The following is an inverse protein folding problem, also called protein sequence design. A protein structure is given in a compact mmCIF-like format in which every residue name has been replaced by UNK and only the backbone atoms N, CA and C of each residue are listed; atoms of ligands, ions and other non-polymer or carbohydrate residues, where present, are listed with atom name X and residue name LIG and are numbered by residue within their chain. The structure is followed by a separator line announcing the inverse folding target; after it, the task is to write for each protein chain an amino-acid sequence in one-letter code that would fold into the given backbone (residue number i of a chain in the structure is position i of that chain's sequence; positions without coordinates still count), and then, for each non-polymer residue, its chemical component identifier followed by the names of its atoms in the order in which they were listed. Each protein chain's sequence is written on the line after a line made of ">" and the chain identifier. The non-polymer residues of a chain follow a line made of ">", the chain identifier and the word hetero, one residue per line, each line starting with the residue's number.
data_IF_026812457299
#
_entry.id   IF_026812457299
#
_cell.length_a   1.000
_cell.length_b   1.000
_cell.length_c   1.000
_cell.angle_alpha   90.00
_cell.angle_beta   90.00
_cell.angle_gamma   90.00
#
_symmetry.space_group_name_H-M   'P 1'
#
loop_
_entity.id
_entity.type
_entity.pdbx_description
1 polymer ?
#
# COMPACT_ATOMS: atom_id res chain seq x y z
N UNK A 1 14.67 13.05 3.58
CA UNK A 1 13.37 12.19 3.29
C UNK A 1 13.42 11.11 3.97
N UNK A 2 12.75 10.27 5.23
CA UNK A 2 13.32 9.53 5.80
C UNK A 2 12.13 8.71 6.63
N UNK A 3 11.64 7.79 7.09
CA UNK A 3 10.74 7.52 7.98
C UNK A 3 11.41 7.57 9.33
N UNK A 4 10.70 8.30 10.06
CA UNK A 4 11.23 9.02 11.62
C UNK A 4 10.26 7.90 12.89
N UNK A 5 9.04 7.50 12.43
CA UNK A 5 8.38 6.94 13.76
C UNK A 5 7.51 5.89 13.09
N UNK A 6 7.87 4.68 13.70
CA UNK A 6 5.99 3.37 13.64
C UNK A 6 5.59 3.18 14.75
N UNK A 7 4.27 4.01 14.77
CA UNK A 7 3.51 3.53 16.11
C UNK A 7 2.41 2.05 15.39
N UNK A 8 2.87 1.39 16.26
CA UNK A 8 2.02 -0.22 15.80
C UNK A 8 0.98 -0.21 17.27
N UNK A 9 -0.26 -0.82 16.84
CA UNK A 9 -1.21 -1.11 17.55
C UNK A 9 -2.22 -2.23 17.40
N UNK A 10 -1.97 -3.03 18.14
CA UNK A 10 -3.10 -4.60 17.76
C UNK A 10 -2.58 -5.21 16.04
N UNK A 11 -1.71 -4.61 15.70
CA UNK A 11 -1.08 -5.33 14.31
C UNK A 11 -0.46 -6.95 14.53
N UNK A 12 -1.08 -8.04 13.77
CA UNK A 12 -0.25 -9.08 13.97
C UNK A 12 0.20 -9.34 15.14
N UNK A 13 1.47 -10.04 15.73
CA UNK A 13 2.47 -9.82 16.91
C UNK A 13 2.06 -8.70 17.91
N UNK A 14 1.59 -7.23 17.38
CA UNK A 14 1.93 -6.06 18.33
C UNK A 14 0.38 -5.77 19.30
N UNK A 15 0.11 -6.98 20.09
CA UNK A 15 -0.92 -6.70 20.53
C UNK A 15 -1.08 -5.16 21.40
N UNK A 16 -0.32 -4.78 22.28
CA UNK A 16 0.53 -3.63 22.93
C UNK A 16 0.86 -2.28 22.23
N UNK A 17 0.90 -1.40 22.72
CA UNK A 17 1.14 -0.10 21.48
C UNK A 17 2.58 -0.17 21.70
N UNK A 18 3.08 -0.09 20.53
CA UNK A 18 4.81 -0.41 19.79
C UNK A 18 4.82 1.00 19.56
N UNK A 19 6.04 2.11 19.86
CA UNK A 19 6.63 3.03 19.00
C UNK A 19 7.98 2.68 19.07
N UNK A 20 8.07 3.05 17.43
CA UNK A 20 9.78 2.56 17.14
C UNK A 20 10.37 3.66 16.27
N UNK A 21 11.45 4.76 16.59
CA UNK A 21 12.02 5.45 16.20
C UNK A 21 13.14 4.93 15.61
N UNK A 22 13.61 5.93 14.01
CA UNK A 22 14.52 5.42 13.18
C UNK A 22 14.79 7.06 13.18
N UNK A 23 16.27 6.88 13.33
CA UNK A 23 17.55 7.77 13.34
C UNK A 23 17.89 7.71 11.53
N UNK A 24 18.12 8.90 11.36
CA UNK A 24 19.17 9.15 9.96
C UNK A 24 20.29 8.16 10.02
N UNK A 25 20.33 7.66 9.03
CA UNK A 25 21.34 6.21 8.42
C UNK A 25 20.99 4.82 8.87
N UNK A 26 21.38 3.78 9.48
CA UNK A 26 21.00 2.69 8.95
C UNK A 26 20.39 2.02 10.71
N UNK A 27 19.03 1.87 10.63
CA UNK A 27 18.35 0.99 11.45
C UNK A 27 18.38 -0.44 11.70
N UNK A 28 19.03 -1.26 12.70
CA UNK A 28 18.74 -2.78 12.33
C UNK A 28 17.89 -3.20 13.41
N UNK A 29 17.28 -3.65 12.70
CA UNK A 29 15.74 -4.99 13.91
C UNK A 29 16.62 -6.15 13.63
N UNK A 30 16.82 -6.80 15.01
CA UNK A 30 16.98 -8.40 15.05
C UNK A 30 16.22 -8.75 16.51
N UNK A 31 16.38 -9.86 16.61
CA UNK A 31 15.76 -10.90 17.72
C UNK A 31 15.67 -12.27 16.98
N UNK A 32 15.11 -13.18 17.94
CA UNK A 32 14.50 -14.26 17.94
C UNK A 32 13.46 -14.43 16.71
N UNK A 33 13.95 -15.98 16.04
CA UNK A 33 12.74 -16.24 14.68
C UNK A 33 11.57 -16.38 15.13
N UNK A 34 10.30 -15.98 14.97
CA UNK A 34 8.84 -15.68 14.93
C UNK A 34 8.63 -14.73 15.82
N UNK A 35 9.68 -13.72 16.29
CA UNK A 35 9.53 -12.46 17.32
C UNK A 35 8.89 -11.70 16.53
N UNK A 36 8.55 -11.86 15.34
CA UNK A 36 7.04 -10.48 14.82
C UNK A 36 8.66 -9.59 13.90
N UNK A 37 9.92 -9.84 14.23
CA UNK A 37 10.79 -8.78 13.66
C UNK A 37 9.99 -8.77 11.97
N UNK A 38 9.31 -9.21 10.72
CA UNK A 38 9.05 -9.19 9.63
C UNK A 38 7.88 -8.94 9.74
N UNK A 39 7.19 -8.48 10.63
CA UNK A 39 5.57 -7.86 11.35
C UNK A 39 6.24 -6.07 10.70
N UNK A 40 6.88 -5.77 11.22
CA UNK A 40 7.25 -4.42 10.84
C UNK A 40 7.03 -3.75 9.56
N UNK A 41 8.22 -4.69 8.70
CA UNK A 41 7.89 -4.56 7.22
C UNK A 41 6.75 -4.40 6.81
N UNK A 42 5.73 -5.54 7.24
CA UNK A 42 4.51 -5.86 6.96
C UNK A 42 3.48 -4.25 7.36
N UNK A 43 3.60 -4.18 8.18
CA UNK A 43 2.76 -2.94 8.59
C UNK A 43 3.52 -1.68 7.93
N UNK A 44 4.52 -1.30 7.76
CA UNK A 44 5.40 -0.17 6.73
C UNK A 44 4.65 -0.54 5.72
N UNK A 45 4.42 -1.48 4.91
CA UNK A 45 4.02 -1.62 3.20
C UNK A 45 2.69 -1.34 3.46
N UNK A 46 1.82 -2.07 4.70
CA UNK A 46 0.08 -1.96 5.38
C UNK A 46 -0.25 -0.53 4.89
N UNK A 47 0.34 0.75 5.77
CA UNK A 47 0.30 1.53 5.96
C UNK A 47 0.67 2.29 4.69
N UNK A 48 1.24 2.22 4.09
CA UNK A 48 1.83 2.67 2.93
C UNK A 48 0.45 2.59 1.66
N UNK A 49 -0.67 1.07 2.02
CA UNK A 49 -1.31 1.67 1.10
C UNK A 49 -1.50 -0.31 0.43
N UNK A 50 -0.67 -1.23 0.86
CA UNK A 50 -0.82 -2.63 0.59
C UNK A 50 -1.62 -3.20 0.91
N UNK A 51 -2.93 -3.68 -0.23
CA UNK A 51 -4.05 -4.18 -0.09
C UNK A 51 -4.13 -5.56 0.11
N UNK A 52 -3.16 -6.21 -0.83
CA UNK A 52 -3.10 -7.68 -1.13
C UNK A 52 -2.68 -8.27 0.15
N UNK A 53 -3.55 -8.79 1.13
CA UNK A 53 -3.49 -10.02 2.24
C UNK A 53 -1.92 -10.43 1.98
N UNK A 54 -2.19 -11.35 0.64
CA UNK A 54 -0.98 -12.43 0.37
C UNK A 54 0.37 -11.71 0.53
N UNK A 55 0.41 -10.94 0.08
CA UNK A 55 1.71 -10.07 0.22
C UNK A 55 2.41 -9.55 2.30
N UNK A 56 1.25 -9.51 2.42
CA UNK A 56 1.06 -9.06 3.93
C UNK A 56 1.16 -10.62 4.55
N UNK A 57 1.20 -11.79 4.01
CA UNK A 57 1.51 -12.83 4.56
C UNK A 57 0.36 -13.32 5.56
N UNK A 58 -0.69 -12.84 4.99
CA UNK A 58 -2.18 -12.78 5.81
C UNK A 58 -2.79 -14.12 4.66
N UNK A 59 -4.35 -14.63 5.63
CA UNK A 59 -5.04 -15.28 5.19
C UNK A 59 -6.01 -14.57 3.99
N UNK A 60 -6.49 -13.15 4.97
CA UNK A 60 -7.64 -12.09 4.45
C UNK A 60 -7.05 -11.01 5.58
N UNK A 61 -7.85 -10.12 5.15
CA UNK A 61 -6.99 -8.72 5.68
C UNK A 61 -7.68 -8.28 7.02
N UNK A 62 -8.50 -9.29 7.60
CA UNK A 62 -8.68 -9.10 9.05
C UNK A 62 -7.85 -10.01 9.71
N UNK A 63 -7.14 -10.66 9.20
CA UNK A 63 -6.09 -11.77 9.95
C UNK A 63 -4.93 -10.73 10.24
N UNK A 64 -5.09 -9.73 9.77
CA UNK A 64 -3.87 -8.43 10.47
C UNK A 64 -3.80 -8.08 11.96
N UNK A 65 -5.40 -8.09 11.95
CA UNK A 65 -5.75 -7.57 13.98
C UNK A 65 -5.29 -8.61 14.49
N UNK A 66 -4.86 -8.37 15.58
CA UNK A 66 -4.14 -9.49 16.57
C UNK A 66 -5.34 -10.31 17.05
N UNK A 67 -4.61 -11.86 16.82
CA UNK A 67 -5.74 -12.96 17.25
C UNK A 67 -5.92 -14.04 18.33
N UNK A 68 -5.12 -12.85 19.20
CA UNK A 68 -5.08 -13.61 20.75
C UNK A 68 -3.45 -13.98 20.92
N UNK A 69 -3.45 -14.33 22.18
CA UNK A 69 -2.03 -15.34 22.75
C UNK A 69 -2.56 -15.40 23.84
N UNK A 70 -1.66 -16.46 24.46
CA UNK A 70 -1.74 -16.85 25.98
C UNK A 70 -1.80 -15.67 27.26
N UNK A 71 -2.37 -15.27 27.58
CA UNK A 71 -3.09 -14.56 28.69
C UNK A 71 -3.42 -13.24 27.80
N UNK A 72 -3.18 -13.24 26.60
CA UNK A 72 -4.13 -11.61 25.96
C UNK A 72 -5.07 -12.42 24.95
N UNK A 73 -6.41 -11.39 24.78
CA UNK A 73 -7.05 -11.67 24.25
C UNK A 73 -7.36 -10.89 23.11
N UNK A 74 -8.07 -11.45 21.70
CA UNK A 74 -7.83 -10.96 20.66
C UNK A 74 -8.58 -9.30 20.62
N UNK A 75 -7.90 -8.52 19.58
CA UNK A 75 -8.23 -6.91 19.41
C UNK A 75 -9.38 -7.53 18.41
N UNK A 76 -10.31 -6.21 18.46
CA UNK A 76 -11.34 -5.99 17.56
C UNK A 76 -10.56 -5.11 16.64
N UNK A 77 -9.67 -4.49 16.57
CA UNK A 77 -9.02 -2.94 15.80
C UNK A 77 -7.53 -2.94 15.58
N UNK A 78 -7.03 -2.80 14.96
CA UNK A 78 -5.29 -2.76 14.66
C UNK A 78 -5.16 -0.88 13.67
N UNK A 79 -4.36 -0.58 14.44
CA UNK A 79 -3.89 0.51 14.04
C UNK A 79 -1.98 0.83 13.48
N UNK A 80 -1.75 1.16 12.85
CA UNK A 80 -0.51 1.39 12.09
C UNK A 80 -0.27 3.13 11.55
N UNK A 81 0.53 3.94 12.22
CA UNK A 81 0.86 5.18 11.96
C UNK A 81 2.07 5.26 11.80
N UNK A 82 2.58 5.82 10.49
CA UNK A 82 4.37 6.07 9.85
C UNK A 82 4.17 7.72 9.99
N UNK A 83 5.21 8.02 10.61
CA UNK A 83 5.36 9.36 10.29
C UNK A 83 6.78 9.54 9.02
N UNK A 84 6.79 10.40 8.38
CA UNK A 84 7.80 11.09 7.55
C UNK A 84 8.33 11.63 7.37
N UNK A 85 9.35 12.28 7.98
CA UNK A 85 10.70 13.73 7.31
C UNK A 85 10.72 14.00 6.28
N UNK A 86 10.03 14.66 5.77
CA UNK A 86 9.63 15.58 4.67
C UNK A 86 10.83 16.45 4.08
N UNK A 87 11.99 16.83 5.00
CA UNK A 87 12.99 17.81 5.12
C UNK A 87 13.37 18.14 3.19
N UNK A 88 13.29 17.21 2.53
CA UNK A 88 13.98 17.84 1.00
C UNK A 88 11.92 18.03 0.32
N UNK A 89 10.88 18.14 0.41
CA UNK A 89 9.71 18.75 -0.49
C UNK A 89 10.03 17.24 -1.11
N UNK A 90 9.94 16.53 -1.21
CA UNK A 90 9.86 15.32 -2.09
C UNK A 90 8.21 14.97 -1.88
N UNK A 91 7.30 14.76 -0.95
CA UNK A 91 6.17 14.86 -0.95
C UNK A 91 5.68 15.81 -1.31
N UNK A 92 4.52 16.21 -2.08
CA UNK A 92 3.81 17.73 -2.70
C UNK A 92 2.75 18.03 -1.13
N UNK A 93 3.37 17.84 -0.14
CA UNK A 93 2.84 18.58 1.43
C UNK A 93 3.35 19.81 1.82
N UNK A 94 3.14 20.60 2.51
CA UNK A 94 3.81 21.50 2.91
C UNK A 94 4.54 21.42 4.88
N UNK A 95 4.00 20.39 4.99
CA UNK A 95 4.46 19.88 5.97
C UNK A 95 5.73 19.06 5.54
N UNK A 96 6.46 19.96 7.03
CA UNK A 96 8.08 18.76 7.41
C UNK A 96 7.27 17.27 7.63
N UNK A 97 6.91 17.51 8.26
CA UNK A 97 6.34 15.78 9.13
C UNK A 97 5.08 15.21 8.89
N UNK A 98 5.26 14.62 7.87
CA UNK A 98 3.75 13.23 7.34
C UNK A 98 3.68 12.47 8.41
N UNK A 99 2.61 12.37 9.01
CA UNK A 99 2.26 11.04 9.66
C UNK A 99 1.02 10.86 8.69
N UNK A 100 1.20 9.05 8.25
CA UNK A 100 -0.02 8.34 7.56
C UNK A 100 -0.51 7.36 8.58
N UNK A 101 -1.54 7.43 8.63
CA UNK A 101 -2.20 6.57 9.55
C UNK A 101 -2.87 5.29 8.68
N UNK A 102 -3.21 4.09 9.25
CA UNK A 102 -4.13 3.47 8.88
C UNK A 102 -4.85 1.95 9.79
N UNK A 103 -5.94 2.05 10.29
CA UNK A 103 -6.68 1.16 10.34
C UNK A 103 -7.96 0.59 10.13
N UNK A 104 -7.77 -0.79 10.91
CA UNK A 104 -8.86 -1.82 10.29
C UNK A 104 -9.70 -2.42 11.24
N UNK A 105 -10.87 -2.79 11.03
CA UNK A 105 -11.79 -3.28 12.08
C UNK A 105 -12.36 -4.52 11.73
N UNK A 106 -12.88 -5.53 12.78
CA UNK A 106 -12.64 -6.92 12.48
C UNK A 106 -14.31 -6.83 11.73
N UNK A 107 -14.85 -6.20 11.41
CA UNK A 107 -16.23 -5.91 10.49
C UNK A 107 -15.32 -5.60 8.56
N UNK A 108 -14.25 -5.43 8.61
CA UNK A 108 -13.77 -5.12 7.35
C UNK A 108 -13.69 -3.78 6.97
N UNK A 109 -14.03 -2.67 8.07
CA UNK A 109 -14.30 -1.11 7.43
C UNK A 109 -12.44 -0.63 7.67
N UNK A 110 -12.11 0.08 6.97
CA UNK A 110 -10.89 0.90 7.24
C UNK A 110 -10.80 2.47 7.13
N UNK A 111 -10.16 2.37 8.03
CA UNK A 111 -9.72 4.29 7.88
C UNK A 111 -8.53 4.73 7.69
N UNK A 112 -8.02 5.69 6.99
CA UNK A 112 -6.89 6.57 6.41
C UNK A 112 -6.55 7.51 6.48
N UNK A 113 -5.71 8.26 7.34
CA UNK A 113 -5.47 9.62 7.79
C UNK A 113 -4.00 10.01 7.24
N UNK A 114 -3.59 11.47 6.82
CA UNK A 114 -2.98 11.89 6.76
C UNK A 114 -2.58 13.49 7.27
N UNK A 115 -1.58 13.12 8.30
CA UNK A 115 -1.93 14.12 9.79
C UNK A 115 -2.93 14.21 10.25
N UNK A 116 -3.32 12.89 10.89
CA UNK A 116 -4.91 12.78 11.27
C UNK A 116 -6.25 13.12 10.88
N UNK A 117 -5.93 13.77 9.72
CA UNK A 117 -7.03 13.95 9.06
C UNK A 117 -7.64 12.92 8.06
N UNK A 118 -8.81 12.54 8.05
CA UNK A 118 -9.23 11.62 7.14
C UNK A 118 -9.11 11.73 5.79
N UNK A 119 -8.94 10.70 4.75
CA UNK A 119 -8.17 10.78 3.45
C UNK A 119 -9.04 9.05 3.30
N UNK A 120 -9.05 8.77 1.67
CA UNK A 120 -8.93 7.64 0.84
C UNK A 120 -7.68 7.11 1.02
N UNK A 121 -7.68 5.94 0.41
CA UNK A 121 -6.41 5.37 -0.28
C UNK A 121 -5.84 5.74 -1.24
N UNK A 122 -6.58 6.45 -1.95
CA UNK A 122 -5.70 6.59 -3.10
C UNK A 122 -4.84 8.22 -3.10
N UNK A 123 -5.27 8.53 -1.66
CA UNK A 123 -5.05 10.08 -1.27
C UNK A 123 -3.34 9.34 -1.01
N UNK A 124 -3.15 8.45 -0.34
CA UNK A 124 -1.93 8.24 0.26
C UNK A 124 -1.01 7.39 -0.88
N UNK A 125 -1.71 6.88 -1.60
CA UNK A 125 -0.86 6.13 -2.99
C UNK A 125 -0.29 7.78 -3.77
N UNK A 126 -1.04 8.29 -4.10
CA UNK A 126 -1.15 9.24 -4.73
C UNK A 126 0.28 10.44 -3.94
N UNK A 127 0.36 10.63 -3.30
CA UNK A 127 1.72 11.41 -2.28
C UNK A 127 2.44 11.08 -2.42
N UNK A 128 2.67 9.07 -2.74
CA UNK A 128 3.96 8.71 -2.71
C UNK A 128 4.18 8.08 -4.23
N UNK A 129 3.51 8.26 -4.69
CA UNK A 129 3.76 7.77 -6.74
C UNK A 129 4.79 8.07 -7.24
N UNK A 130 5.52 9.83 -7.24
CA UNK A 130 6.27 10.04 -7.41
C UNK A 130 7.66 10.21 -6.62
N UNK A 131 7.44 9.52 -5.32
CA UNK A 131 8.69 9.59 -4.96
C UNK A 131 9.80 8.37 -4.71
N UNK A 132 9.40 6.95 -5.41
CA UNK A 132 9.65 5.99 -5.26
C UNK A 132 9.25 5.23 -4.08
N UNK A 133 8.59 5.74 -3.32
CA UNK A 133 7.88 5.58 -1.77
C UNK A 133 6.54 5.11 -1.47
N UNK A 134 6.51 3.82 -2.35
CA UNK A 134 4.89 3.32 -2.41
C UNK A 134 5.00 2.04 -1.84
N UNK A 135 3.94 1.12 -1.38
CA UNK A 135 4.03 -0.11 -1.04
C UNK A 135 4.52 -1.38 -2.24
N UNK A 136 4.70 -1.23 -3.19
CA UNK A 136 5.55 -1.91 -4.47
C UNK A 136 7.01 -1.34 -4.73
N UNK A 137 7.36 -0.20 -3.85
CA UNK A 137 8.98 1.04 -4.46
C UNK A 137 9.64 -0.01 -3.81
N UNK A 138 11.19 0.24 -3.78
CA UNK A 138 12.44 -0.10 -3.82
C UNK A 138 12.58 0.05 -2.36
N UNK A 139 12.00 0.93 -1.68
CA UNK A 139 12.02 1.10 -0.21
C UNK A 139 11.88 -0.27 0.54
N UNK A 140 11.27 -1.47 0.09
CA UNK A 140 11.11 -2.27 0.64
C UNK A 140 11.39 -3.39 0.23
N UNK A 141 12.82 -4.07 0.21
CA UNK A 141 13.26 -5.21 -0.43
C UNK A 141 13.21 -6.65 0.15
N UNK A 142 12.53 -7.49 -0.19
CA UNK A 142 12.18 -8.78 0.44
C UNK A 142 13.40 -10.06 -0.42
N UNK A 143 13.13 -10.83 0.48
CA UNK A 143 13.64 -12.18 -0.13
C UNK A 143 12.79 -12.52 -1.27
N UNK A 144 11.69 -12.31 -1.89
CA UNK A 144 11.17 -12.88 -3.08
C UNK A 144 11.40 -12.25 -3.95
N UNK A 145 12.09 -10.80 -3.81
CA UNK A 145 12.27 -9.94 -4.99
C UNK A 145 13.75 -10.15 -5.29
N UNK A 146 14.76 -10.49 -4.66
CA UNK A 146 15.91 -11.25 -4.69
C UNK A 146 15.58 -12.23 -5.95
N UNK A 147 14.83 -13.34 -5.98
CA UNK A 147 14.26 -14.55 -6.50
C UNK A 147 13.57 -13.74 -7.68
N UNK A 148 13.31 -12.67 -7.44
CA UNK A 148 12.65 -12.09 -8.98
C UNK A 148 13.69 -11.57 -9.77
N UNK A 149 14.81 -10.86 -9.17
CA UNK A 149 16.06 -10.69 -10.08
C UNK A 149 16.65 -11.91 -10.45
N UNK A 150 16.20 -12.90 -9.67
CA UNK A 150 17.33 -14.23 -10.53
C UNK A 150 16.49 -14.88 -11.26
N UNK A 151 15.50 -14.44 -11.55
CA UNK A 151 14.60 -15.11 -12.52
C UNK A 151 14.66 -14.90 -13.74
N UNK A 152 15.10 -16.42 -14.73
CA UNK A 152 14.83 -16.48 -15.64
C UNK A 152 13.83 -15.53 -16.87
N UNK A 153 12.32 -15.70 -16.01
CA UNK A 153 11.81 -14.93 -17.08
C UNK A 153 11.78 -13.35 -17.78
N UNK A 154 12.15 -13.00 -18.83
CA UNK A 154 12.19 -11.94 -19.32
C UNK A 154 11.25 -10.60 -18.49
N UNK A 155 9.74 -11.01 -18.54
CA UNK A 155 8.66 -10.63 -17.76
C UNK A 155 9.05 -9.61 -16.44
N UNK A 156 9.81 -10.49 -16.00
CA UNK A 156 10.06 -10.10 -14.33
C UNK A 156 11.07 -9.22 -13.88
N UNK A 157 12.20 -9.50 -15.21
CA UNK A 157 13.24 -8.34 -15.51
C UNK A 157 12.43 -7.28 -15.88
N UNK A 158 11.78 -6.95 -16.67
CA UNK A 158 11.36 -6.31 -17.73
C UNK A 158 10.93 -4.95 -16.38
N UNK A 159 10.03 -6.24 -15.83
CA UNK A 159 8.93 -4.87 -14.73
C UNK A 159 9.74 -4.13 -14.07
N UNK A 160 10.77 -5.02 -13.23
CA UNK A 160 11.88 -4.24 -12.60
C UNK A 160 12.68 -2.88 -13.05
N UNK A 161 13.07 -3.16 -14.08
CA UNK A 161 13.85 -1.93 -15.21
C UNK A 161 12.63 -1.12 -15.10
N UNK A 162 11.25 -0.92 -15.35
CA UNK A 162 9.78 -0.37 -15.38
C UNK A 162 9.70 0.55 -14.47
N UNK A 163 9.97 -0.48 -13.23
CA UNK A 163 9.94 0.43 -12.17
C UNK A 163 10.85 1.06 -11.48
N UNK A 164 12.42 0.91 -11.76
CA UNK A 164 13.22 1.79 -11.69
C UNK A 164 13.45 3.23 -12.54
N UNK A 165 13.02 3.12 -13.79
CA UNK A 165 12.82 4.05 -14.69
C UNK A 165 11.74 4.82 -14.53
N UNK A 166 10.53 4.88 -13.79
CA UNK A 166 9.31 5.70 -13.27
C UNK A 166 8.59 5.67 -13.55
N UNK A 167 8.31 4.30 -14.61
CA UNK A 167 7.32 5.05 -16.07
C UNK A 167 5.95 4.39 -15.54
N UNK A 168 5.86 3.72 -14.27
CA UNK A 168 4.56 2.86 -13.62
C UNK A 168 3.49 4.40 -13.81
N UNK A 169 3.85 5.14 -13.33
CA UNK A 169 2.50 6.16 -13.48
C UNK A 169 1.90 6.54 -15.03
N UNK A 170 2.87 6.63 -16.30
CA UNK A 170 2.62 6.74 -17.13
C UNK A 170 1.74 5.59 -17.51
N UNK A 171 2.37 4.38 -17.71
CA UNK A 171 1.78 3.17 -18.32
C UNK A 171 0.02 3.03 -17.22
N UNK A 172 0.29 3.24 -15.95
CA UNK A 172 -1.06 3.28 -15.56
C UNK A 172 -2.19 4.26 -16.06
N UNK A 173 -1.58 5.57 -16.02
CA UNK A 173 -2.43 6.60 -17.46
C UNK A 173 -2.77 5.69 -18.84
N UNK A 174 -2.09 5.75 -18.96
CA UNK A 174 -2.37 4.57 -20.67
C UNK A 174 -3.48 3.70 -20.18
N UNK A 175 -3.17 2.97 -19.74
CA UNK A 175 -3.94 1.71 -19.47
C UNK A 175 -5.51 2.52 -18.78
N UNK A 176 -5.68 3.24 -17.83
CA UNK A 176 -6.98 3.88 -17.60
C UNK A 176 -7.39 4.46 -18.53
N UNK A 177 -6.85 5.09 -20.01
CA UNK A 177 -6.99 6.41 -20.68
C UNK A 177 -7.80 4.71 -21.84
N UNK A 178 -7.29 3.98 -22.33
CA UNK A 178 -7.70 2.90 -23.04
C UNK A 178 -9.33 2.34 -22.62
N UNK A 179 -9.32 1.75 -21.12
CA UNK A 179 -10.13 1.68 -20.37
C UNK A 179 -11.20 2.32 -20.77
N UNK A 180 -11.07 3.32 -20.53
CA UNK A 180 -12.01 4.33 -20.75
C UNK A 180 -12.28 4.60 -22.13
N UNK A 181 -11.87 4.64 -23.18
CA UNK A 181 -11.74 4.31 -24.27
C UNK A 181 -12.81 3.02 -25.10
N UNK A 182 -12.68 1.96 -24.32
CA UNK A 182 -13.47 1.28 -24.17
C UNK A 182 -14.99 0.65 -24.07
N UNK A 183 -14.81 1.69 -22.58
CA UNK A 183 -15.66 1.82 -21.86
C UNK A 183 -16.72 2.59 -22.94
N UNK A 184 -16.11 4.20 -23.33
CA UNK A 184 -17.45 4.83 -24.29
C UNK A 184 -17.57 3.76 -25.59
N UNK A 185 -16.85 3.65 -26.17
CA UNK A 185 -17.31 2.54 -27.51
C UNK A 185 -18.66 1.44 -27.24
N UNK A 186 -18.34 0.60 -25.94
CA UNK A 186 -19.37 0.05 -26.15
C UNK A 186 -20.39 0.63 -25.63
N UNK A 187 -20.97 1.94 -24.80
CA UNK A 187 -21.85 2.89 -24.94
C UNK A 187 -22.19 3.39 -26.03
N UNK A 188 -21.45 3.84 -27.20
CA UNK A 188 -21.61 4.06 -28.52
C UNK A 188 -22.70 2.99 -29.08
N UNK A 189 -21.66 1.59 -29.24
CA UNK A 189 -22.32 0.51 -29.34
C UNK A 189 -23.83 -0.15 -29.25
N UNK A 190 -24.29 0.22 -27.64
CA UNK A 190 -25.59 0.01 -27.10
C UNK A 190 -26.45 1.29 -27.62
N UNK A 191 -26.13 2.36 -27.95
CA UNK A 191 -26.72 3.67 -28.40
C UNK A 191 -27.64 2.95 -29.82
N UNK A 192 -25.79 2.64 -30.79
CA UNK A 192 -26.36 2.35 -32.27
C UNK A 192 -27.77 1.19 -32.45
N UNK A 193 -27.35 0.14 -31.76
CA UNK A 193 -28.52 -0.79 -31.11
C UNK A 193 -30.20 -0.21 -30.89
N UNK A 194 -30.14 0.51 -30.12
CA UNK A 194 -31.42 1.14 -29.75
C UNK A 194 -31.71 2.02 -30.70
N UNK A 195 -31.06 2.98 -31.59
CA UNK A 195 -31.04 3.49 -33.04
C UNK A 195 -31.57 2.55 -34.10
N UNK A 196 -31.39 1.30 -34.41
CA UNK A 196 -31.13 0.25 -35.44
C UNK A 196 -32.85 -0.07 -35.33
N UNK A 197 -32.79 -0.54 -33.28
CA UNK A 197 -34.14 -1.14 -32.96
C UNK A 197 -35.25 -0.48 -33.29
N UNK A 198 -35.49 0.90 -33.39
CA UNK A 198 -36.14 2.37 -33.81
C UNK A 198 -36.52 2.48 -35.02
N UNK A 199 -35.73 2.24 -35.58
CA UNK A 199 -35.76 2.72 -37.19
C UNK A 199 -36.65 1.75 -38.17
N UNK A 200 -36.42 0.10 -37.03
CA UNK A 200 -37.02 -1.09 -37.89
C UNK A 200 -38.67 -0.80 -37.46
N UNK A 201 -39.06 -0.18 -36.52
CA UNK A 201 -40.36 -0.06 -35.66
C UNK A 201 -41.07 0.72 -36.20
N UNK A 202 -40.73 1.58 -37.37
CA UNK A 202 -40.99 2.09 -38.30
C UNK A 202 -41.20 1.87 -39.29
#
# INVERSE_FOLDING_TARGET
>A
MFISDLKLHGFKSFANKANMNFGEGITAVVGPNGCGKTNIVDAIRWVLGEQKYSILRSGRMEDIIFNGAKGLKPLSVCEVSLTVHNNKGKLPIEYNDVEIGRRIYRNGDSEYTINRTPCRLKDIHDLFVDTGMGADAYSVIELKMIEQILSETAEDRKRMFEEAAGINKYKTQRKSAIRKFEATRQDLDRINDIILEVKTKV
#
